data_IF_997294055515
#
_entry.id   IF_997294055515
#
_cell.length_a   1.000
_cell.length_b   1.000
_cell.length_c   1.000
_cell.angle_alpha   90.00
_cell.angle_beta   90.00
_cell.angle_gamma   90.00
#
_symmetry.space_group_name_H-M   'P 1'
#
loop_
_entity.id
_entity.type
_entity.pdbx_description
1 polymer ?
#
# COMPACT_ATOMS: atom_id res chain seq x y z
N UNK A 1 13.54 -18.46 -3.16
CA UNK A 1 13.09 -18.88 -1.98
C UNK A 1 13.18 -20.24 -0.91
N UNK A 2 14.70 -20.37 -0.98
CA UNK A 2 15.33 -21.13 0.45
C UNK A 2 15.28 -20.09 1.58
N UNK A 3 15.65 -19.18 1.42
CA UNK A 3 16.27 -18.12 2.17
C UNK A 3 15.04 -17.68 3.28
N UNK A 4 13.57 -17.74 2.91
CA UNK A 4 12.82 -17.36 3.07
C UNK A 4 12.29 -18.25 4.26
N UNK A 5 12.13 -19.12 3.97
CA UNK A 5 12.17 -20.61 4.72
C UNK A 5 13.35 -20.58 6.04
N UNK A 6 14.31 -19.83 6.19
CA UNK A 6 15.07 -19.99 7.46
C UNK A 6 14.81 -18.47 8.15
N UNK A 7 13.99 -17.59 7.47
CA UNK A 7 13.58 -16.73 8.83
C UNK A 7 12.52 -17.25 9.34
N UNK A 8 11.18 -17.71 8.52
CA UNK A 8 10.24 -18.31 9.03
C UNK A 8 10.61 -19.44 10.14
N UNK A 9 11.79 -20.41 10.04
CA UNK A 9 12.38 -21.17 10.97
C UNK A 9 13.07 -20.56 12.44
N UNK A 10 13.64 -19.61 11.90
CA UNK A 10 14.05 -18.87 12.81
C UNK A 10 13.13 -18.26 14.21
N UNK A 11 12.06 -17.53 13.54
CA UNK A 11 10.89 -16.98 14.31
C UNK A 11 10.20 -18.05 15.38
N UNK A 12 9.98 -19.46 14.67
CA UNK A 12 9.67 -20.41 15.64
C UNK A 12 10.72 -20.78 16.72
N UNK A 13 12.08 -20.94 16.54
CA UNK A 13 13.23 -21.32 17.12
C UNK A 13 13.70 -20.57 18.94
N UNK A 14 13.29 -18.94 18.35
CA UNK A 14 12.73 -18.05 19.29
C UNK A 14 11.84 -18.09 20.67
N UNK A 15 10.79 -19.51 20.76
CA UNK A 15 9.84 -20.04 21.51
C UNK A 15 10.41 -21.02 22.68
N UNK A 16 11.95 -21.44 22.92
CA UNK A 16 12.31 -22.23 23.61
C UNK A 16 12.91 -21.85 24.91
N UNK A 17 13.34 -20.50 25.60
CA UNK A 17 13.43 -19.73 26.93
C UNK A 17 12.63 -19.16 27.73
N UNK A 18 12.49 -19.73 28.50
CA UNK A 18 11.79 -18.67 29.54
C UNK A 18 12.73 -18.75 30.96
N UNK A 19 12.81 -17.89 31.93
CA UNK A 19 11.64 -16.95 32.22
C UNK A 19 12.37 -15.51 32.79
N UNK A 20 11.78 -14.40 32.28
CA UNK A 20 11.76 -12.81 33.15
C UNK A 20 10.90 -11.87 32.68
N UNK A 21 9.89 -12.16 33.53
CA UNK A 21 8.78 -11.06 33.31
C UNK A 21 8.69 -10.20 31.99
N UNK A 22 8.70 -10.58 30.88
CA UNK A 22 8.50 -10.21 29.49
C UNK A 22 6.68 -10.78 29.12
N UNK A 23 5.88 -10.41 29.27
CA UNK A 23 4.62 -10.89 29.00
C UNK A 23 4.30 -10.70 27.02
N UNK A 24 4.92 -11.81 26.20
CA UNK A 24 5.18 -11.89 25.36
C UNK A 24 3.55 -12.21 24.64
N UNK A 25 2.99 -11.84 23.72
CA UNK A 25 1.83 -11.95 23.20
C UNK A 25 2.15 -12.23 21.79
N UNK A 26 0.97 -13.12 21.14
CA UNK A 26 1.26 -13.73 19.54
C UNK A 26 0.00 -12.91 19.51
N UNK A 27 -0.13 -12.65 17.86
CA UNK A 27 -2.04 -12.14 17.74
C UNK A 27 -1.77 -12.20 16.13
N UNK A 28 -3.01 -12.00 15.50
CA UNK A 28 -3.34 -11.56 13.94
C UNK A 28 -3.30 -10.15 13.96
N UNK A 29 -2.86 -9.76 13.06
CA UNK A 29 -3.70 -7.63 12.86
C UNK A 29 -3.91 -8.23 11.07
N UNK A 30 -5.09 -7.49 10.53
CA UNK A 30 -5.73 -7.43 9.06
C UNK A 30 -6.80 -6.12 9.54
N UNK A 31 -6.63 -5.60 8.31
CA UNK A 31 -7.21 -4.51 8.20
C UNK A 31 -6.93 -4.09 6.51
N UNK A 32 -7.47 -2.41 6.48
CA UNK A 32 -7.71 -1.78 4.91
C UNK A 32 -6.57 -0.36 4.76
N UNK A 33 -6.44 -0.26 3.59
CA UNK A 33 -5.50 0.55 3.52
C UNK A 33 -6.29 2.26 2.67
N UNK A 34 -6.70 2.84 3.69
CA UNK A 34 -7.24 3.73 3.08
C UNK A 34 -6.68 5.10 2.41
N UNK A 35 -7.46 5.95 0.93
CA UNK A 35 -6.88 7.10 0.93
C UNK A 35 -6.93 8.63 1.55
N UNK A 36 -8.09 8.66 2.28
CA UNK A 36 -8.75 9.72 3.24
C UNK A 36 -9.63 9.26 4.12
N UNK A 37 -9.13 9.60 5.35
CA UNK A 37 -9.67 9.72 6.32
C UNK A 37 -10.58 11.04 6.71
N UNK A 38 -12.31 10.44 6.44
CA UNK A 38 -13.16 11.41 6.22
C UNK A 38 -13.87 11.26 7.62
N UNK A 39 -14.75 11.77 8.06
CA UNK A 39 -15.49 11.29 9.79
C UNK A 39 -16.93 10.78 9.04
N UNK A 40 -17.26 10.81 8.12
CA UNK A 40 -18.32 10.23 7.03
C UNK A 40 -18.33 8.62 6.94
N UNK A 41 -19.32 8.03 6.16
CA UNK A 41 -19.68 6.32 5.62
C UNK A 41 -19.12 6.64 4.59
N UNK A 42 -18.45 7.20 3.81
CA UNK A 42 -17.43 7.04 2.87
C UNK A 42 -16.15 6.81 3.06
N UNK A 43 -15.49 6.33 4.65
CA UNK A 43 -14.34 5.58 5.09
C UNK A 43 -14.60 4.28 4.56
N UNK A 44 -15.25 3.26 4.22
CA UNK A 44 -15.49 1.74 3.82
C UNK A 44 -16.01 1.84 2.92
N UNK A 45 -16.24 3.09 2.01
CA UNK A 45 -16.73 3.19 0.13
C UNK A 45 -15.70 2.12 -0.96
N UNK A 46 -15.66 1.37 -1.57
CA UNK A 46 -14.73 0.74 -2.26
C UNK A 46 -13.85 1.61 -3.04
N UNK A 47 -14.39 3.11 -3.42
CA UNK A 47 -13.64 4.01 -3.98
C UNK A 47 -12.45 4.41 -2.83
N UNK A 48 -13.00 4.83 -1.62
CA UNK A 48 -11.77 4.76 -1.04
C UNK A 48 -10.75 3.90 -0.54
N UNK A 49 -11.09 2.69 -0.43
CA UNK A 49 -10.02 1.74 -0.33
C UNK A 49 -9.10 1.46 -1.29
N UNK A 50 -7.33 1.37 -0.66
CA UNK A 50 -6.47 1.36 -2.00
C UNK A 50 -6.37 -0.03 -1.79
N UNK A 51 -6.54 -0.74 -0.71
CA UNK A 51 -5.82 -2.44 -0.82
C UNK A 51 -6.41 -2.62 0.78
N UNK A 52 -5.64 -4.25 1.13
CA UNK A 52 -5.73 -4.79 2.41
C UNK A 52 -4.45 -5.27 2.85
N UNK A 53 -4.55 -5.48 4.07
CA UNK A 53 -3.39 -5.97 4.90
C UNK A 53 -3.70 -7.08 5.75
N UNK A 54 -2.42 -7.89 6.19
CA UNK A 54 -3.28 -9.35 6.93
C UNK A 54 -1.72 -10.06 7.47
N UNK A 55 -1.44 -10.08 8.58
CA UNK A 55 -0.39 -11.07 8.93
C UNK A 55 -0.45 -11.18 10.42
N UNK A 56 0.81 -11.94 11.24
CA UNK A 56 0.96 -12.03 12.13
C UNK A 56 1.58 -11.23 13.11
N UNK A 57 1.97 -10.88 14.40
CA UNK A 57 2.02 -9.97 15.21
C UNK A 57 2.78 -10.39 16.46
N UNK A 58 3.25 -9.93 17.20
CA UNK A 58 4.05 -10.20 18.55
C UNK A 58 4.04 -8.91 19.46
N UNK A 59 3.54 -9.17 20.38
CA UNK A 59 4.15 -7.91 21.05
C UNK A 59 4.71 -8.03 22.94
N UNK A 60 5.65 -7.49 23.12
CA UNK A 60 6.80 -7.82 24.10
C UNK A 60 6.13 -6.77 25.16
N UNK A 61 5.63 -6.59 26.60
CA UNK A 61 5.11 -5.92 27.58
C UNK A 61 6.47 -5.43 28.14
N UNK A 62 6.59 -4.14 28.43
CA UNK A 62 7.18 -3.76 29.50
C UNK A 62 6.73 -2.66 30.78
N UNK A 63 7.56 -2.65 31.31
CA UNK A 63 7.12 -1.51 32.82
C UNK A 63 6.03 -0.29 32.37
N UNK A 64 5.42 0.13 33.32
CA UNK A 64 4.40 1.50 33.02
C UNK A 64 3.69 1.58 32.16
N UNK A 65 3.23 0.62 31.09
CA UNK A 65 2.05 0.29 30.22
C UNK A 65 2.66 0.75 28.87
N UNK A 66 4.05 0.47 28.70
CA UNK A 66 5.04 0.55 27.31
C UNK A 66 5.09 -0.83 26.63
N UNK A 67 5.07 -1.25 25.74
CA UNK A 67 4.77 -2.47 25.31
C UNK A 67 6.04 -2.17 23.88
N UNK A 68 6.79 -3.35 23.42
CA UNK A 68 7.00 -3.13 21.66
C UNK A 68 6.64 -4.05 21.30
N UNK A 69 6.04 -3.88 19.91
CA UNK A 69 5.28 -4.64 19.00
C UNK A 69 6.28 -5.00 17.72
N UNK A 70 5.81 -5.72 17.01
CA UNK A 70 6.34 -5.98 15.65
C UNK A 70 5.30 -7.36 14.80
N UNK A 71 4.80 -6.52 13.55
CA UNK A 71 4.16 -7.47 13.00
C UNK A 71 5.33 -7.73 11.26
N UNK A 72 4.55 -9.29 10.40
CA UNK A 72 4.69 -9.12 9.20
C UNK A 72 3.33 -9.32 8.60
N UNK A 73 3.22 -8.29 7.77
CA UNK A 73 2.17 -8.42 7.22
C UNK A 73 2.01 -7.77 5.59
N UNK A 74 1.38 -8.97 5.16
CA UNK A 74 1.22 -9.11 3.41
C UNK A 74 0.33 -7.58 3.27
N UNK A 75 0.88 -6.80 2.49
CA UNK A 75 -0.03 -5.47 2.12
C UNK A 75 0.11 -5.51 0.41
N UNK A 76 -1.28 -5.40 0.12
CA UNK A 76 -1.60 -5.45 -0.99
C UNK A 76 -2.50 -3.72 -1.79
N UNK A 77 -1.78 -3.06 -2.47
CA UNK A 77 -2.73 -1.52 -2.89
C UNK A 77 -2.55 -1.98 -4.13
N UNK A 78 -3.85 -0.76 -4.92
CA UNK A 78 -4.34 -1.09 -5.83
C UNK A 78 -4.25 0.48 -6.19
N UNK A 79 -3.87 0.80 -7.62
CA UNK A 79 -4.04 2.77 -8.13
C UNK A 79 -4.47 2.38 -9.40
N UNK A 80 -5.51 3.27 -9.59
CA UNK A 80 -6.06 4.06 -10.71
C UNK A 80 -5.22 4.48 -11.60
N UNK A 81 -4.57 4.70 -12.60
CA UNK A 81 -3.74 5.27 -13.18
C UNK A 81 -4.69 5.78 -14.79
N UNK A 82 -4.92 7.01 -14.81
CA UNK A 82 -6.14 7.86 -15.58
C UNK A 82 -4.68 8.21 -16.49
N UNK A 83 -4.86 7.71 -18.09
CA UNK A 83 -4.55 8.00 -18.88
C UNK A 83 -4.79 9.06 -20.18
N UNK A 84 -4.51 9.79 -20.84
CA UNK A 84 -5.02 10.68 -21.58
C UNK A 84 -4.39 10.43 -23.09
N UNK A 85 -5.04 9.57 -24.48
CA UNK A 85 -4.32 10.07 -25.61
C UNK A 85 -5.19 10.63 -26.40
N UNK A 86 -4.54 11.30 -27.65
CA UNK A 86 -5.35 12.07 -28.91
C UNK A 86 -5.24 10.84 -29.97
N UNK A 87 -6.47 10.40 -30.71
CA UNK A 87 -6.30 9.79 -31.83
C UNK A 87 -6.35 10.78 -32.53
N UNK A 88 -5.94 10.30 -33.96
CA UNK A 88 -6.23 10.87 -35.68
C UNK A 88 -7.36 10.26 -36.09
N UNK A 89 -8.43 10.65 -36.59
CA UNK A 89 -9.03 10.44 -37.32
C UNK A 89 -9.48 10.97 -38.77
N UNK A 90 -9.25 10.11 -39.53
CA UNK A 90 -9.33 10.36 -41.05
C UNK A 90 -11.21 10.19 -41.04
N UNK A 91 -11.52 11.44 -41.40
CA UNK A 91 -12.96 11.98 -42.01
C UNK A 91 -12.91 12.29 -43.58
N UNK A 92 -13.48 11.55 -43.86
CA UNK A 92 -13.94 11.35 -45.86
C UNK A 92 -14.83 12.53 -45.45
N UNK A 93 -14.42 13.41 -46.46
CA UNK A 93 -15.85 14.42 -46.92
C UNK A 93 -16.27 13.80 -48.27
N UNK A 94 -17.29 13.30 -48.10
CA UNK A 94 -18.35 12.80 -49.11
C UNK A 94 -18.53 14.11 -49.70
N UNK A 95 -18.08 14.68 -50.95
CA UNK A 95 -18.85 15.58 -51.53
C UNK A 95 -19.60 14.83 -52.69
N UNK A 96 -20.73 15.38 -52.41
CA UNK A 96 -21.63 14.86 -53.45
C UNK A 96 -20.81 14.85 -55.09
N UNK A 97 -20.97 13.26 -55.54
CA UNK A 97 -20.78 13.07 -57.08
C UNK A 97 -19.82 13.75 -57.84
N UNK A 98 -18.71 14.87 -57.35
CA UNK A 98 -17.71 14.95 -58.47
C UNK A 98 -16.34 14.45 -58.01
N UNK A 99 -15.58 14.16 -59.26
CA UNK A 99 -14.28 13.50 -59.37
C UNK A 99 -13.01 14.85 -59.56
N UNK A 100 -13.14 15.02 -58.06
CA UNK A 100 -11.97 15.98 -57.74
C UNK A 100 -11.30 14.95 -55.97
N UNK A 101 -10.08 14.54 -55.98
CA UNK A 101 -9.56 13.64 -55.33
C UNK A 101 -9.36 14.97 -53.51
N UNK A 102 -10.14 13.54 -52.65
CA UNK A 102 -11.04 13.82 -51.81
C UNK A 102 -10.47 14.89 -50.54
N UNK A 103 -10.43 15.50 -50.28
CA UNK A 103 -10.04 16.73 -49.16
C UNK A 103 -10.11 16.08 -48.10
N UNK A 104 -9.42 14.72 -47.36
CA UNK A 104 -8.82 14.32 -46.04
C UNK A 104 -8.94 15.79 -45.00
N UNK A 105 -10.11 15.53 -44.08
CA UNK A 105 -9.80 16.59 -42.77
C UNK A 105 -9.46 15.31 -42.09
N UNK A 106 -8.39 15.81 -40.79
CA UNK A 106 -8.09 15.07 -39.69
C UNK A 106 -8.28 15.59 -38.36
N UNK A 107 -9.07 14.78 -37.96
CA UNK A 107 -10.40 15.24 -36.76
C UNK A 107 -9.37 14.55 -35.41
N UNK A 108 -8.93 15.50 -34.47
CA UNK A 108 -7.65 14.38 -33.37
C UNK A 108 -9.20 14.78 -31.89
N UNK A 109 -9.41 13.56 -31.97
CA UNK A 109 -10.17 13.24 -30.63
C UNK A 109 -9.60 12.76 -29.16
N UNK A 110 -10.05 13.33 -27.87
CA UNK A 110 -9.32 12.70 -27.04
C UNK A 110 -9.69 11.83 -26.29
N UNK A 111 -9.60 10.68 -26.04
CA UNK A 111 -9.64 9.55 -25.74
C UNK A 111 -8.56 9.11 -24.39
N UNK A 112 -9.77 8.44 -23.17
CA UNK A 112 -9.03 8.63 -21.90
C UNK A 112 -9.47 7.03 -21.57
N UNK A 113 -8.30 6.62 -20.71
CA UNK A 113 -8.43 4.88 -20.11
C UNK A 113 -7.81 4.94 -18.54
N UNK A 114 -8.39 3.92 -18.27
CA UNK A 114 -7.68 3.92 -16.87
C UNK A 114 -6.90 2.15 -16.75
N UNK A 115 -5.91 2.18 -16.20
CA UNK A 115 -4.93 1.47 -15.98
C UNK A 115 -5.00 1.10 -14.47
N UNK A 116 -5.40 -0.04 -14.07
CA UNK A 116 -5.14 -0.44 -12.82
C UNK A 116 -4.00 -1.10 -12.37
N UNK A 117 -3.29 -0.30 -12.03
CA UNK A 117 -1.54 -0.54 -11.18
C UNK A 117 -1.56 -1.39 -9.41
N UNK A 118 -0.84 -2.54 -9.52
CA UNK A 118 -1.29 -3.36 -7.89
C UNK A 118 0.38 -3.33 -7.54
N UNK A 119 0.39 -3.17 -6.13
CA UNK A 119 1.91 -3.04 -5.84
C UNK A 119 1.37 -4.38 -4.44
N UNK A 120 2.29 -5.43 -4.31
CA UNK A 120 2.42 -5.96 -3.01
C UNK A 120 3.80 -6.17 -2.35
N UNK A 121 3.18 -5.88 -1.02
CA UNK A 121 5.14 -5.99 -0.38
C UNK A 121 4.45 -6.62 1.17
N UNK A 122 5.84 -7.01 1.72
CA UNK A 122 5.56 -7.86 2.98
C UNK A 122 6.37 -6.62 3.56
N UNK A 123 4.98 -5.58 4.44
CA UNK A 123 5.05 -4.58 5.60
C UNK A 123 5.69 -5.20 7.01
N UNK A 124 7.45 -4.58 7.54
CA UNK A 124 7.66 -4.96 8.91
C UNK A 124 7.42 -3.82 9.79
N UNK A 125 6.77 -3.44 10.65
CA UNK A 125 6.29 -2.27 11.31
C UNK A 125 7.22 -3.11 12.86
N UNK A 126 7.77 -2.25 13.44
CA UNK A 126 8.06 -2.39 15.01
C UNK A 126 7.74 -0.97 15.69
N UNK A 127 7.00 -1.10 16.73
CA UNK A 127 6.32 0.18 17.24
C UNK A 127 6.73 -0.13 18.71
N UNK A 128 7.36 1.30 19.25
CA UNK A 128 6.90 1.43 20.66
C UNK A 128 5.73 1.80 20.55
N UNK A 129 4.45 1.29 21.79
CA UNK A 129 3.36 1.29 22.56
C UNK A 129 3.52 1.80 23.56
N UNK A 130 2.32 2.60 23.96
CA UNK A 130 1.79 3.28 25.39
C UNK A 130 0.32 2.76 25.49
N UNK A 131 0.12 1.89 26.50
CA UNK A 131 -1.04 1.63 26.65
C UNK A 131 -1.77 2.46 28.11
N UNK A 132 -2.95 3.05 28.24
CA UNK A 132 -3.11 3.68 29.28
C UNK A 132 -5.26 2.47 29.30
N UNK A 133 -4.86 1.88 31.03
CA UNK A 133 -6.25 1.01 31.17
C UNK A 133 -7.08 1.91 31.40
N UNK A 134 -8.29 1.10 30.84
CA UNK A 134 -9.34 1.52 30.91
C UNK A 134 -10.47 0.40 31.63
N UNK A 135 -9.73 0.23 32.44
CA UNK A 135 -10.44 -1.29 33.67
C UNK A 135 -9.48 -2.59 33.60
N UNK A 136 -10.28 -3.37 33.70
CA UNK A 136 -9.91 -5.18 33.87
C UNK A 136 -9.59 -5.75 32.17
N UNK A 137 -10.57 -4.63 31.54
CA UNK A 137 -10.72 -5.46 30.29
C UNK A 137 -10.89 -4.63 29.09
N UNK A 138 -10.67 -3.20 29.54
CA UNK A 138 -10.61 -2.21 27.78
C UNK A 138 -9.05 -1.62 28.66
N UNK A 139 -8.47 -1.03 27.14
CA UNK A 139 -7.42 -0.34 27.22
C UNK A 139 -7.20 0.60 26.04
N UNK A 140 -6.55 2.11 25.43
CA UNK A 140 -6.63 2.94 24.86
C UNK A 140 -4.76 2.96 25.11
N UNK A 141 -4.38 2.72 23.53
CA UNK A 141 -3.06 2.53 23.08
C UNK A 141 -2.78 3.82 21.96
N UNK A 142 -1.27 4.40 21.88
CA UNK A 142 -0.78 5.16 21.24
C UNK A 142 0.35 4.38 20.65
N UNK A 143 1.12 4.15 19.31
CA UNK A 143 1.96 3.24 19.05
C UNK A 143 2.79 4.59 17.89
N UNK A 144 4.20 4.23 17.83
CA UNK A 144 4.68 4.51 16.80
C UNK A 144 6.13 3.66 16.92
N UNK A 145 6.83 3.84 15.28
CA UNK A 145 7.67 3.33 15.08
C UNK A 145 8.14 3.72 13.73
N UNK A 146 9.30 2.70 13.30
CA UNK A 146 9.87 2.38 11.69
C UNK A 146 9.39 1.16 11.58
N UNK A 147 8.97 1.02 9.76
CA UNK A 147 8.40 0.46 9.10
C UNK A 147 9.11 0.15 7.70
N UNK A 148 9.78 -1.19 8.06
CA UNK A 148 10.35 -1.18 6.26
C UNK A 148 9.18 -2.52 5.17
N UNK A 149 8.68 -1.64 4.07
CA UNK A 149 8.36 -2.34 3.09
C UNK A 149 8.94 -3.22 1.97
N UNK A 150 8.82 -4.50 1.87
CA UNK A 150 9.50 -5.38 0.89
C UNK A 150 9.02 -5.66 -0.50
N UNK A 151 8.65 -4.79 -1.69
CA UNK A 151 7.96 -5.41 -2.52
C UNK A 151 8.51 -6.89 -2.91
N UNK A 152 7.29 -7.52 -3.12
CA UNK A 152 7.15 -9.24 -3.71
C UNK A 152 6.38 -9.30 -4.93
N UNK A 153 5.38 -8.05 -5.36
CA UNK A 153 4.63 -8.30 -6.59
C UNK A 153 5.43 -7.81 -7.79
N UNK A 154 5.08 -7.30 -9.28
CA UNK A 154 5.29 -7.12 -10.44
C UNK A 154 5.90 -5.38 -10.23
N UNK A 155 7.48 -5.73 -10.81
CA UNK A 155 8.48 -4.87 -10.38
C UNK A 155 7.99 -3.46 -11.43
N UNK A 156 7.99 -3.96 -12.49
CA UNK A 156 8.13 -3.57 -13.82
C UNK A 156 6.50 -3.22 -14.32
N UNK A 157 5.88 -2.16 -13.98
CA UNK A 157 4.58 -1.88 -15.65
C UNK A 157 5.23 -1.52 -16.71
N UNK A 158 5.35 -2.07 -18.15
CA UNK A 158 5.16 -1.82 -19.24
C UNK A 158 4.48 -1.98 -20.10
N UNK A 159 4.37 -1.13 -21.65
CA UNK A 159 3.41 -1.41 -22.27
C UNK A 159 4.44 -2.83 -23.15
N UNK A 160 3.57 -3.45 -23.86
CA UNK A 160 4.27 -4.74 -25.01
C UNK A 160 3.80 -3.66 -26.33
N UNK A 161 4.98 -3.52 -27.16
CA UNK A 161 4.94 -3.08 -27.99
C UNK A 161 4.98 -3.97 -29.40
N UNK A 162 4.05 -4.61 -29.94
CA UNK A 162 3.69 -5.09 -30.88
C UNK A 162 4.65 -4.57 -32.02
N UNK A 163 5.87 -5.68 -32.70
CA UNK A 163 6.93 -4.81 -33.88
C UNK A 163 8.49 -4.77 -33.31
N UNK A 164 8.55 -5.16 -32.43
CA UNK A 164 10.19 -5.39 -32.32
C UNK A 164 11.07 -4.09 -32.48
N UNK A 165 11.06 -3.22 -30.76
CA UNK A 165 12.36 -3.18 -30.99
C UNK A 165 11.72 -2.20 -29.19
N UNK A 166 12.24 -1.97 -28.37
CA UNK A 166 12.73 -1.59 -26.58
C UNK A 166 11.96 -2.19 -25.51
N UNK A 167 11.57 -3.60 -24.86
CA UNK A 167 11.32 -3.54 -23.13
C UNK A 167 11.66 -2.06 -22.74
N UNK A 168 10.75 -1.09 -22.75
CA UNK A 168 11.42 0.38 -21.82
C UNK A 168 9.92 0.09 -20.73
N UNK A 169 10.44 0.20 -19.57
CA UNK A 169 9.69 -0.04 -18.22
C UNK A 169 8.93 1.79 -17.53
N UNK A 170 7.67 1.90 -17.62
CA UNK A 170 7.13 2.93 -17.45
C UNK A 170 7.01 3.41 -16.12
N UNK A 171 6.81 2.24 -15.00
CA UNK A 171 6.64 2.65 -13.66
C UNK A 171 7.95 1.10 -13.02
N UNK A 172 8.75 1.56 -12.06
CA UNK A 172 9.14 0.58 -11.60
C UNK A 172 9.23 0.79 -10.11
N UNK A 173 8.60 0.04 -9.49
CA UNK A 173 8.61 0.39 -7.95
C UNK A 173 10.56 -0.40 -7.44
N UNK A 174 10.16 0.52 -6.31
CA UNK A 174 11.31 0.04 -5.48
C UNK A 174 11.56 -1.46 -5.00
N UNK A 175 12.78 -1.82 -4.93
CA UNK A 175 12.67 -3.48 -3.90
C UNK A 175 12.28 -2.87 -2.52
N UNK A 176 12.76 -1.81 -1.89
CA UNK A 176 12.19 -1.50 -0.32
C UNK A 176 12.22 -0.41 -0.13
N UNK A 177 11.12 0.53 0.84
CA UNK A 177 10.54 1.24 1.39
C UNK A 177 10.83 1.36 2.57
N UNK A 178 11.40 2.49 2.95
CA UNK A 178 11.39 2.85 4.76
C UNK A 178 10.06 4.11 5.12
N UNK A 179 9.27 4.04 6.07
CA UNK A 179 8.58 4.98 6.52
C UNK A 179 8.02 5.04 8.03
N UNK A 180 7.56 5.96 8.88
CA UNK A 180 7.29 5.72 10.10
C UNK A 180 5.65 5.50 9.90
N UNK A 181 5.39 4.35 11.01
CA UNK A 181 4.09 4.14 11.65
C UNK A 181 3.44 4.84 12.72
N UNK A 182 2.37 5.65 12.54
CA UNK A 182 1.78 6.54 14.23
C UNK A 182 0.74 5.95 14.17
N UNK A 183 0.04 5.78 15.27
CA UNK A 183 -1.99 5.38 15.10
C UNK A 183 -2.00 5.18 16.88
N UNK A 184 -3.14 4.99 16.46
CA UNK A 184 -4.19 4.89 17.68
C UNK A 184 -4.77 3.81 17.82
N UNK A 185 -5.44 3.16 19.15
CA UNK A 185 -6.16 2.27 18.93
C UNK A 185 -7.07 1.81 20.48
N UNK A 186 -7.87 0.74 20.26
CA UNK A 186 -8.13 0.54 21.76
C UNK A 186 -7.97 -0.98 21.35
N UNK A 187 -7.89 -1.50 22.93
CA UNK A 187 -7.94 -3.41 22.97
C UNK A 187 -9.22 -3.65 24.00
N UNK A 188 -10.05 -4.20 23.47
CA UNK A 188 -11.41 -4.57 24.28
C UNK A 188 -11.36 -6.08 24.78
N UNK A 189 -11.55 -6.88 25.66
CA UNK A 189 -11.59 -8.19 26.23
C UNK A 189 -10.26 -8.15 26.31
N UNK A 190 -8.96 -7.51 26.76
CA UNK A 190 -7.81 -7.77 26.41
C UNK A 190 -6.95 -8.77 24.76
N UNK A 191 -8.29 -9.05 24.25
CA UNK A 191 -7.75 -9.89 22.84
C UNK A 191 -7.90 -9.10 21.71
N UNK A 192 -9.04 -8.55 21.44
CA UNK A 192 -9.67 -7.83 20.17
C UNK A 192 -9.16 -6.37 20.59
N UNK A 193 -7.99 -5.98 19.43
CA UNK A 193 -7.73 -4.70 19.18
C UNK A 193 -8.33 -4.08 17.51
N UNK A 194 -9.06 -2.70 17.67
CA UNK A 194 -8.87 -1.84 16.76
C UNK A 194 -8.20 -0.71 16.76
N UNK A 195 -7.99 -0.44 15.42
CA UNK A 195 -6.56 0.64 15.21
C UNK A 195 -6.56 1.50 14.46
N UNK A 196 -6.58 2.41 14.36
CA UNK A 196 -6.32 3.29 13.45
C UNK A 196 -4.87 4.51 13.47
N UNK A 197 -3.74 4.31 12.51
CA UNK A 197 -2.42 4.56 12.06
C UNK A 197 -2.50 5.23 10.60
N UNK A 198 -1.51 5.93 10.50
CA UNK A 198 -0.32 6.84 9.43
C UNK A 198 0.23 6.61 9.14
N UNK A 199 0.79 5.96 7.92
CA UNK A 199 2.15 5.76 7.55
C UNK A 199 2.34 6.18 6.56
N UNK A 200 3.69 7.44 7.01
CA UNK A 200 4.44 8.59 6.75
C UNK A 200 5.80 7.68 5.81
N UNK A 201 5.74 7.93 4.38
CA UNK A 201 6.47 7.26 4.00
C UNK A 201 7.97 8.15 3.90
N UNK A 202 9.30 7.54 4.45
CA UNK A 202 9.91 8.39 3.99
C UNK A 202 11.17 7.99 3.04
N UNK A 203 10.73 8.76 1.97
CA UNK A 203 11.55 8.47 0.52
C UNK A 203 10.59 8.22 -0.80
N UNK A 204 11.18 8.09 -2.07
CA UNK A 204 10.41 7.59 -2.81
C UNK A 204 10.25 6.24 -2.51
N UNK A 205 8.72 5.99 -3.37
CA UNK A 205 8.39 4.50 -3.20
C UNK A 205 8.22 3.76 -4.92
N UNK A 206 7.81 4.68 -5.66
CA UNK A 206 8.20 4.25 -7.61
C UNK A 206 9.36 5.38 -8.17
N UNK A 207 10.41 4.98 -9.30
CA UNK A 207 10.86 6.12 -10.35
C UNK A 207 10.00 5.78 -11.14
N UNK A 208 10.04 6.92 -12.05
CA UNK A 208 9.36 7.16 -13.38
C UNK A 208 9.98 7.76 -14.52
N UNK A 209 9.88 7.00 -15.52
CA UNK A 209 10.78 7.57 -17.18
C UNK A 209 10.05 7.72 -18.06
N UNK A 210 8.89 8.68 -17.91
CA UNK A 210 8.37 9.50 -19.04
C UNK A 210 7.91 10.91 -19.23
N UNK A 211 7.88 11.79 -20.20
CA UNK A 211 7.30 12.83 -20.22
C UNK A 211 6.72 14.01 -19.10
N UNK A 212 7.00 14.93 -19.34
CA UNK A 212 6.64 16.00 -18.35
C UNK A 212 5.59 16.34 -17.82
N UNK A 213 4.13 15.93 -18.90
CA UNK A 213 2.74 15.64 -18.34
C UNK A 213 2.37 14.50 -17.27
N UNK A 214 2.96 13.21 -17.61
CA UNK A 214 2.94 12.25 -16.66
C UNK A 214 3.72 12.10 -15.41
N UNK A 215 5.04 13.20 -15.82
CA UNK A 215 5.74 13.57 -14.17
C UNK A 215 4.74 14.06 -13.12
N UNK A 216 3.97 15.50 -13.28
CA UNK A 216 3.42 16.20 -12.59
C UNK A 216 1.99 15.22 -11.76
N UNK A 217 1.24 13.99 -12.74
CA UNK A 217 0.18 13.22 -12.10
C UNK A 217 0.79 12.56 -11.22
N UNK A 218 2.06 11.83 -11.28
CA UNK A 218 2.85 10.49 -10.75
C UNK A 218 3.97 10.98 -9.86
N UNK A 219 4.76 12.53 -10.11
CA UNK A 219 5.28 12.54 -9.04
C UNK A 219 4.35 13.17 -7.32
N UNK A 220 3.28 13.73 -7.81
CA UNK A 220 2.19 13.79 -6.94
C UNK A 220 1.98 12.73 -5.79
N UNK A 221 2.51 11.44 -6.42
CA UNK A 221 1.42 9.50 -5.86
C UNK A 221 2.66 9.16 -5.79
N UNK A 222 4.41 9.15 -6.06
CA UNK A 222 5.44 8.64 -5.52
C UNK A 222 5.84 8.39 -3.72
N UNK A 223 5.60 9.35 -2.83
CA UNK A 223 5.58 8.80 -1.38
C UNK A 223 3.70 8.03 -1.33
N UNK A 224 4.21 6.56 -0.59
CA UNK A 224 3.05 5.99 -0.43
C UNK A 224 2.27 5.96 0.67
N UNK A 225 1.99 7.21 0.89
CA UNK A 225 1.11 7.83 2.58
C UNK A 225 -0.11 7.37 2.36
N UNK A 226 -0.39 6.75 3.38
CA UNK A 226 -2.25 5.70 3.55
C UNK A 226 -2.23 6.26 5.10
N UNK A 227 -3.38 5.98 5.19
CA UNK A 227 -4.24 5.57 6.44
C UNK A 227 -4.49 3.76 6.59
N UNK A 228 -4.48 3.69 7.66
CA UNK A 228 -4.80 2.30 7.91
C UNK A 228 -5.46 1.96 8.63
N UNK A 229 -6.62 1.39 8.81
CA UNK A 229 -7.80 1.04 9.45
C UNK A 229 -7.47 -0.71 10.18
N UNK A 230 -7.09 -1.39 11.14
CA UNK A 230 -7.23 -2.58 11.62
C UNK A 230 -7.77 -2.98 12.56
N UNK A 231 -8.54 -4.46 12.61
CA UNK A 231 -9.07 -5.07 13.49
C UNK A 231 -7.51 -6.46 13.92
N UNK A 232 -7.16 -6.38 14.97
CA UNK A 232 -6.24 -7.59 15.84
C UNK A 232 -6.80 -8.39 16.36
N UNK A 233 -6.15 -9.29 16.99
CA UNK A 233 -6.56 -10.31 17.89
C UNK A 233 -5.27 -10.34 18.40
N UNK A 234 -5.39 -10.94 19.77
CA UNK A 234 -3.97 -11.30 20.55
C UNK A 234 -4.54 -13.14 20.98
N UNK A 235 -3.87 -13.61 21.09
CA UNK A 235 -3.84 -14.87 22.03
C UNK A 235 -3.63 -15.00 22.98
#
# INVERSE_FOLDING_TARGET
MKKLFVILLGVFALGAATPAQAQVKFGVKGGLNVTNMTFTKDIFDASNKTGFFIGPMVKVSLPLGFSVDAAALYDQKSADVKYEYTEAMYVDKTTDGSLQSPSVDVVYQKSSGVAKVKQQSINVPVNLRYAVGLGSMANMFFFAGPQWGFNIGHKNYGTESYGGNENRNFLSFKDSNFSINVGLGATLLKHLQVSANYNIACGKTADITYGKALQYLAKARSRSNCWQIALGYWF
#
